data_IF_646124655408
#
_entry.id   IF_646124655408
#
_cell.length_a   1.000
_cell.length_b   1.000
_cell.length_c   1.000
_cell.angle_alpha   90.00
_cell.angle_beta   90.00
_cell.angle_gamma   90.00
#
_symmetry.space_group_name_H-M   'P 1'
#
loop_
_entity.id
_entity.type
_entity.pdbx_description
1 polymer ?
#
# COMPACT_ATOMS: atom_id res chain seq x y z
N UNK A 1 11.22 -32.46 -4.72
CA UNK A 1 12.20 -32.88 -3.67
C UNK A 1 11.33 -32.96 -2.13
N UNK A 2 12.23 -32.93 -1.30
CA UNK A 2 11.55 -32.73 0.33
C UNK A 2 12.85 -32.32 1.39
N UNK A 3 12.79 -31.46 2.30
CA UNK A 3 13.49 -30.91 3.06
C UNK A 3 12.90 -29.91 4.26
N UNK A 4 13.53 -30.09 5.48
CA UNK A 4 13.11 -29.23 6.56
C UNK A 4 13.80 -27.73 6.52
N UNK A 5 13.07 -26.77 6.52
CA UNK A 5 13.70 -25.43 6.42
C UNK A 5 12.78 -24.39 6.63
N UNK A 6 13.20 -23.45 6.92
CA UNK A 6 12.26 -21.41 7.37
C UNK A 6 11.82 -21.10 6.01
N UNK A 7 10.97 -20.81 5.83
CA UNK A 7 10.33 -20.05 5.03
C UNK A 7 10.08 -18.58 5.48
N UNK A 8 10.67 -17.84 5.13
CA UNK A 8 10.68 -16.04 6.08
C UNK A 8 9.80 -15.21 4.93
N UNK A 9 8.67 -15.02 5.35
CA UNK A 9 7.83 -14.05 4.02
C UNK A 9 7.89 -12.86 4.97
N UNK A 10 8.49 -11.85 3.83
CA UNK A 10 8.01 -10.21 4.16
C UNK A 10 6.91 -9.87 4.45
N UNK A 11 6.13 -9.31 5.67
CA UNK A 11 5.13 -8.61 5.77
C UNK A 11 5.40 -7.25 5.85
N UNK A 12 5.23 -6.56 4.29
CA UNK A 12 5.37 -4.88 4.15
C UNK A 12 4.61 -4.03 5.43
N UNK A 13 5.20 -3.20 5.40
CA UNK A 13 4.80 -2.17 6.98
C UNK A 13 3.39 -1.45 6.35
N UNK A 14 2.91 -1.37 5.29
CA UNK A 14 1.39 -0.99 4.63
C UNK A 14 0.06 -2.45 4.68
N UNK A 15 1.00 -4.17 5.11
CA UNK A 15 0.00 -4.76 5.13
C UNK A 15 -0.96 -4.79 6.73
N UNK A 16 -1.60 -3.23 6.99
CA UNK A 16 -1.97 -3.64 8.41
C UNK A 16 -3.38 -4.23 9.14
N UNK A 17 -4.11 -4.11 7.27
CA UNK A 17 -5.62 -5.06 7.74
C UNK A 17 -5.24 -6.35 8.09
N UNK A 18 -5.22 -7.31 6.76
CA UNK A 18 -5.07 -8.40 6.54
C UNK A 18 -3.65 -8.85 6.08
N UNK A 19 -3.09 -9.87 6.34
CA UNK A 19 -2.09 -11.19 6.07
C UNK A 19 -2.57 -12.43 6.35
N UNK A 20 -3.35 -12.99 5.07
CA UNK A 20 -3.75 -14.65 5.08
C UNK A 20 -2.53 -15.26 4.55
N UNK A 21 -2.60 -16.66 5.03
CA UNK A 21 -1.14 -17.12 4.57
C UNK A 21 -1.91 -18.92 4.31
N UNK A 22 -2.18 -19.01 3.11
CA UNK A 22 -2.61 -20.90 2.80
C UNK A 22 -1.44 -21.49 2.56
N UNK A 23 -1.64 -22.67 2.98
CA UNK A 23 -0.67 -23.56 2.55
C UNK A 23 -1.50 -24.70 2.03
N UNK A 24 -1.32 -24.73 0.76
CA UNK A 24 -2.13 -25.81 0.15
C UNK A 24 -3.51 -25.85 -0.31
N UNK A 25 -4.07 -24.75 -0.08
CA UNK A 25 -5.36 -24.54 0.09
C UNK A 25 -5.99 -24.19 1.46
N UNK A 26 -5.23 -24.32 2.21
CA UNK A 26 -5.60 -24.31 3.90
C UNK A 26 -4.95 -23.19 4.87
N UNK A 27 -5.85 -22.18 5.21
CA UNK A 27 -5.31 -21.43 6.05
C UNK A 27 -4.29 -21.78 7.06
N UNK A 28 -3.41 -20.95 7.58
CA UNK A 28 -2.96 -20.75 8.32
C UNK A 28 -3.21 -19.96 9.95
N UNK A 29 -3.13 -20.31 11.13
CA UNK A 29 -3.52 -19.52 12.20
C UNK A 29 -2.13 -18.81 12.47
N UNK A 30 -1.48 -17.67 11.63
CA UNK A 30 -0.67 -17.32 12.02
C UNK A 30 0.01 -15.82 12.51
N UNK A 31 0.69 -15.41 13.68
CA UNK A 31 1.00 -13.83 13.80
C UNK A 31 1.51 -13.32 12.67
N UNK A 32 1.10 -12.16 12.04
CA UNK A 32 1.95 -11.49 10.88
C UNK A 32 2.29 -10.00 11.53
N UNK A 33 2.63 -9.48 11.69
CA UNK A 33 3.36 -8.29 12.63
C UNK A 33 4.40 -7.43 10.89
N UNK A 34 3.62 -6.17 10.91
CA UNK A 34 3.99 -4.80 9.54
C UNK A 34 5.15 -4.89 9.79
N UNK A 35 5.75 -4.50 9.17
CA UNK A 35 7.58 -4.12 9.26
C UNK A 35 8.04 -4.85 9.62
N UNK A 36 7.56 -6.23 9.81
CA UNK A 36 8.88 -7.87 10.22
C UNK A 36 8.79 -8.99 8.93
N UNK A 37 9.10 -9.97 9.09
CA UNK A 37 9.11 -11.43 8.38
C UNK A 37 8.33 -12.47 9.12
N UNK A 38 7.39 -12.89 8.32
CA UNK A 38 7.02 -14.27 9.62
C UNK A 38 7.49 -15.26 8.80
N UNK A 39 7.42 -16.32 10.07
CA UNK A 39 8.69 -17.53 9.62
C UNK A 39 7.75 -18.50 9.61
N UNK A 40 7.41 -19.37 8.48
CA UNK A 40 6.67 -20.84 8.49
C UNK A 40 7.77 -22.25 8.21
N UNK A 41 7.60 -22.27 9.65
CA UNK A 41 8.76 -23.64 9.86
C UNK A 41 8.35 -25.21 9.57
N UNK A 42 8.69 -25.15 8.69
CA UNK A 42 7.86 -27.25 8.23
C UNK A 42 8.71 -28.00 7.16
N UNK A 43 8.40 -29.05 7.22
CA UNK A 43 8.87 -30.33 6.39
C UNK A 43 8.31 -29.95 4.96
N UNK A 44 8.70 -29.12 4.02
CA UNK A 44 8.01 -28.92 2.71
C UNK A 44 8.68 -29.91 1.65
N UNK A 45 7.47 -29.98 1.24
CA UNK A 45 7.85 -31.19 -0.38
C UNK A 45 7.33 -30.34 -1.48
N UNK A 46 8.06 -31.38 -3.17
CA UNK A 46 7.42 -30.64 -4.02
C UNK A 46 6.16 -30.35 -4.01
N UNK A 47 5.62 -29.68 -4.57
CA UNK A 47 3.90 -28.85 -5.02
C UNK A 47 3.95 -28.42 -4.21
N UNK A 48 4.35 -27.83 -2.68
CA UNK A 48 3.57 -27.31 -1.84
C UNK A 48 3.61 -26.00 -2.39
N UNK A 49 2.37 -25.17 -2.11
CA UNK A 49 2.10 -23.95 -2.71
C UNK A 49 2.04 -23.37 -1.49
N UNK A 50 2.29 -22.10 -1.10
CA UNK A 50 1.74 -20.96 -0.51
C UNK A 50 1.13 -19.76 -1.11
N UNK A 51 -0.10 -19.38 -0.26
CA UNK A 51 -0.50 -18.13 -0.96
C UNK A 51 -0.47 -17.20 0.27
N UNK A 52 -0.11 -15.71 -0.49
CA UNK A 52 -0.33 -14.79 0.71
C UNK A 52 -1.43 -13.58 -0.42
N UNK A 53 -2.79 -13.61 0.92
CA UNK A 53 -3.36 -12.22 0.43
C UNK A 53 -3.03 -11.21 1.52
N UNK A 54 -2.71 -10.07 0.63
CA UNK A 54 -2.30 -8.85 1.61
C UNK A 54 -3.56 -7.64 0.91
N UNK A 55 -4.44 -7.29 1.41
CA UNK A 55 -5.51 -6.44 1.17
C UNK A 55 -4.90 -5.28 0.83
N UNK A 56 -4.93 -4.60 -0.58
CA UNK A 56 -4.02 -3.11 -0.22
C UNK A 56 -4.98 -1.92 0.06
N UNK A 57 -4.40 -1.17 0.86
CA UNK A 57 -5.17 0.26 1.47
C UNK A 57 -4.22 1.43 1.58
N UNK A 58 -5.27 2.59 1.42
CA UNK A 58 -4.90 3.58 1.13
C UNK A 58 -3.97 3.98 2.28
N UNK A 59 -2.80 4.74 2.64
CA UNK A 59 -1.94 5.35 3.59
C UNK A 59 -0.91 6.60 3.14
N UNK A 60 -0.71 6.97 4.28
CA UNK A 60 0.10 8.72 3.79
C UNK A 60 1.44 8.10 4.81
N UNK A 61 2.70 8.45 4.21
CA UNK A 61 4.31 8.24 4.58
C UNK A 61 4.41 9.87 4.37
N UNK A 62 4.55 10.27 5.68
CA UNK A 62 4.82 12.04 6.14
C UNK A 62 6.37 12.13 5.89
N UNK A 63 6.58 13.57 5.38
CA UNK A 63 8.37 13.66 5.25
C UNK A 63 8.50 13.63 6.76
N UNK A 64 9.96 13.60 7.22
CA UNK A 64 10.17 13.71 8.62
C UNK A 64 10.70 15.17 9.36
N UNK A 65 10.00 16.14 8.73
CA UNK A 65 10.59 17.37 9.55
C UNK A 65 9.09 18.24 9.37
N UNK A 66 7.88 17.34 8.52
CA UNK A 66 6.62 18.56 8.33
C UNK A 66 5.63 17.42 8.52
N UNK A 67 4.90 17.02 9.44
CA UNK A 67 3.80 15.88 9.60
C UNK A 67 2.37 16.08 8.42
N UNK A 68 2.64 17.22 8.00
CA UNK A 68 1.20 17.13 7.14
C UNK A 68 1.55 17.25 5.90
N UNK A 69 2.76 17.54 5.57
CA UNK A 69 3.38 16.75 3.98
C UNK A 69 3.38 15.36 3.87
N UNK A 70 2.84 14.96 3.19
CA UNK A 70 3.05 13.33 3.12
C UNK A 70 2.69 12.56 1.42
N UNK A 71 3.44 11.36 1.10
CA UNK A 71 2.80 10.83 -0.13
C UNK A 71 1.82 10.12 0.51
N UNK A 72 0.34 10.06 -0.60
CA UNK A 72 -0.30 8.79 -0.79
C UNK A 72 0.39 7.92 -1.58
N UNK A 73 -0.16 6.48 -0.86
CA UNK A 73 -0.06 5.77 -1.39
C UNK A 73 -0.97 4.09 -1.50
N UNK A 74 -1.16 3.44 -2.20
CA UNK A 74 -2.57 2.27 -2.21
C UNK A 74 -1.51 1.17 -2.25
N UNK A 75 -1.62 0.34 -1.12
CA UNK A 75 -0.24 -0.78 -1.03
C UNK A 75 0.87 -0.32 -0.96
N UNK A 76 1.80 -1.30 -1.97
CA UNK A 76 2.82 -0.15 -2.46
C UNK A 76 3.10 -0.04 -3.52
N UNK A 77 2.07 0.74 -3.87
CA UNK A 77 2.03 1.67 -4.89
C UNK A 77 1.77 3.54 -4.81
N UNK A 78 3.25 4.05 -5.04
CA UNK A 78 3.15 5.66 -5.04
C UNK A 78 2.11 5.96 -5.72
N UNK A 79 1.20 6.87 -5.22
CA UNK A 79 0.03 7.90 -6.39
C UNK A 79 0.94 9.25 -6.36
N UNK A 80 0.85 9.63 -7.79
CA UNK A 80 0.87 11.29 -8.37
C UNK A 80 -0.39 11.45 -9.06
N UNK A 81 -0.77 13.04 -8.15
CA UNK A 81 -1.74 13.96 -8.72
C UNK A 81 -0.89 14.42 -9.66
N UNK A 82 -1.83 14.19 -10.61
CA UNK A 82 -1.75 14.70 -12.40
C UNK A 82 -1.98 16.36 -12.03
N UNK A 83 -0.89 17.06 -12.45
CA UNK A 83 -0.87 18.50 -13.02
C UNK A 83 -0.75 19.33 -14.11
N UNK A 84 -1.78 19.92 -14.17
CA UNK A 84 -1.97 20.70 -15.95
C UNK A 84 -0.98 21.74 -15.67
N UNK A 85 -0.35 22.28 -14.71
CA UNK A 85 0.23 23.64 -14.77
C UNK A 85 1.17 23.59 -13.40
N UNK A 86 2.57 24.61 -13.59
CA UNK A 86 3.09 23.98 -12.31
C UNK A 86 2.63 24.71 -11.14
N UNK A 87 3.05 24.33 -10.21
CA UNK A 87 2.26 24.43 -8.37
C UNK A 87 3.32 25.14 -8.16
N UNK A 88 3.18 26.54 -7.37
CA UNK A 88 4.42 26.91 -6.48
C UNK A 88 4.19 26.57 -4.56
N UNK A 89 3.33 25.83 -4.55
CA UNK A 89 2.73 25.44 -3.41
C UNK A 89 2.26 24.29 -3.61
N UNK A 90 2.22 23.40 -2.03
CA UNK A 90 1.88 21.88 -2.14
C UNK A 90 0.14 21.77 -2.38
N UNK A 91 0.02 20.57 -2.55
CA UNK A 91 -1.31 20.40 -3.47
C UNK A 91 -1.91 19.93 -1.76
N UNK A 92 -2.88 20.45 -1.47
CA UNK A 92 -4.08 20.65 -0.50
C UNK A 92 -5.00 19.54 -0.61
N UNK A 93 -4.94 18.41 0.26
CA UNK A 93 -6.07 17.33 0.66
C UNK A 93 -6.60 17.19 1.76
N UNK A 94 -7.68 16.69 1.83
CA UNK A 94 -8.53 16.36 2.83
C UNK A 94 -9.09 15.20 2.85
N UNK A 95 -8.03 14.40 4.33
CA UNK A 95 -8.77 12.69 4.41
C UNK A 95 -9.49 12.92 5.70
N UNK A 96 -10.53 11.57 5.82
CA UNK A 96 -10.99 11.13 6.87
C UNK A 96 -9.78 10.64 8.10
N UNK A 97 -10.04 10.95 9.38
CA UNK A 97 -8.45 10.56 9.57
C UNK A 97 -8.87 9.17 9.86
N UNK A 98 -10.23 8.56 9.72
CA UNK A 98 -10.55 6.92 10.62
C UNK A 98 -10.21 6.30 8.66
N UNK A 99 -10.84 6.60 7.86
CA UNK A 99 -10.45 5.85 6.67
C UNK A 99 -10.19 6.97 5.64
N UNK A 100 -9.01 7.31 5.20
CA UNK A 100 -8.33 8.11 3.96
C UNK A 100 -9.31 7.65 2.68
N UNK A 101 -9.57 6.54 2.26
CA UNK A 101 -10.30 6.16 1.31
C UNK A 101 -11.71 6.52 1.20
N UNK A 102 -12.63 7.13 2.30
CA UNK A 102 -13.67 7.37 2.28
C UNK A 102 -13.79 8.84 1.43
N UNK A 103 -12.43 9.67 1.33
CA UNK A 103 -12.33 10.60 0.47
C UNK A 103 -12.01 10.47 -0.97
N UNK A 104 -11.46 8.74 -1.67
CA UNK A 104 -10.75 8.68 -2.67
C UNK A 104 -12.07 7.85 -3.16
N UNK A 105 -11.88 8.39 -4.91
CA UNK A 105 -13.08 7.65 -5.70
C UNK A 105 -12.18 7.02 -6.64
N UNK A 106 -11.97 6.13 -7.18
CA UNK A 106 -11.53 5.31 -8.56
C UNK A 106 -11.92 3.84 -8.35
N UNK A 107 -11.07 3.27 -9.26
CA UNK A 107 -10.75 1.57 -9.97
C UNK A 107 -9.39 1.60 -9.25
N UNK A 108 -9.52 0.45 -8.25
CA UNK A 108 -8.82 -0.04 -7.65
C UNK A 108 -7.32 -1.04 -8.86
N UNK A 109 -8.25 -2.14 -9.40
CA UNK A 109 -7.46 -2.53 -10.58
C UNK A 109 -6.98 -1.63 -11.44
N UNK A 110 -6.98 -0.97 -12.03
CA UNK A 110 -6.56 0.13 -12.68
C UNK A 110 -5.66 1.43 -12.46
N UNK A 111 -5.67 1.05 -10.57
CA UNK A 111 -4.38 1.94 -10.14
C UNK A 111 -4.43 3.65 -10.19
N UNK A 112 -6.15 4.00 -10.40
CA UNK A 112 -6.36 5.28 -10.93
C UNK A 112 -7.71 5.56 -10.25
N UNK A 113 -7.05 6.88 -9.26
CA UNK A 113 -8.32 7.32 -8.28
C UNK A 113 -8.32 9.07 -8.47
N UNK A 114 -9.12 9.55 -7.91
CA UNK A 114 -9.81 11.03 -7.76
C UNK A 114 -10.09 11.52 -6.40
N UNK A 115 -9.50 12.46 -6.94
CA UNK A 115 -9.69 13.59 -4.95
C UNK A 115 -9.77 15.02 -5.41
N UNK A 116 -11.02 15.34 -4.94
CA UNK A 116 -11.23 16.59 -5.54
C UNK A 116 -11.32 17.37 -6.65
N UNK A 117 -11.46 15.99 -7.82
CA UNK A 117 -11.49 16.41 -9.24
C UNK A 117 -10.44 16.38 -9.73
N UNK A 118 -9.34 15.73 -9.13
CA UNK A 118 -7.69 16.02 -9.68
C UNK A 118 -7.08 14.19 -9.52
N UNK A 119 -7.08 13.48 -10.79
CA UNK A 119 -6.68 12.27 -11.15
C UNK A 119 -4.90 11.86 -10.02
N UNK A 120 -4.99 10.55 -9.50
CA UNK A 120 -3.98 10.17 -9.13
C UNK A 120 -3.78 9.05 -9.56
N UNK A 121 -2.90 8.71 -10.38
CA UNK A 121 -1.99 7.17 -10.52
C UNK A 121 -1.00 7.11 -10.37
N UNK A 122 -0.36 5.74 -10.34
CA UNK A 122 1.07 5.38 -10.34
C UNK A 122 1.72 6.16 -10.78
N UNK A 123 2.95 6.54 -9.85
CA UNK A 123 3.82 7.44 -10.18
C UNK A 123 4.70 7.01 -11.39
N UNK A 124 5.30 5.45 -11.37
CA UNK A 124 5.56 5.31 -12.63
C UNK A 124 5.46 5.48 -13.68
N UNK A 125 3.98 5.49 -13.86
CA UNK A 125 3.23 5.79 -15.11
C UNK A 125 3.20 7.35 -15.38
N UNK A 126 3.67 7.97 -14.83
CA UNK A 126 3.46 9.70 -14.91
C UNK A 126 4.76 10.40 -15.77
N UNK A 127 4.63 10.92 -16.44
CA UNK A 127 5.61 11.83 -17.42
C UNK A 127 4.95 13.14 -17.71
N UNK A 128 4.39 13.97 -16.90
CA UNK A 128 3.82 15.43 -16.72
C UNK A 128 4.18 15.90 -15.95
N UNK A 129 3.58 17.07 -15.66
CA UNK A 129 4.00 17.48 -14.05
C UNK A 129 2.78 17.10 -13.45
N UNK A 130 3.49 16.73 -11.84
CA UNK A 130 2.72 15.87 -10.74
C UNK A 130 3.07 16.24 -9.60
N UNK A 131 2.51 15.97 -8.24
CA UNK A 131 2.89 16.00 -6.80
C UNK A 131 2.30 15.10 -6.09
N UNK A 132 3.45 14.35 -5.81
CA UNK A 132 3.88 13.41 -4.86
C UNK A 132 3.91 13.49 -3.72
N UNK A 133 4.16 14.56 -3.15
CA UNK A 133 3.83 15.49 -1.77
C UNK A 133 2.67 16.55 -1.60
N UNK A 134 1.81 15.66 -0.61
CA UNK A 134 0.92 16.99 -0.76
C UNK A 134 0.73 17.60 0.70
N UNK A 135 0.13 18.42 0.75
CA UNK A 135 -0.58 19.16 2.49
C UNK A 135 -2.13 18.37 2.79
N UNK A 136 -1.36 17.74 3.98
CA UNK A 136 -3.00 17.12 3.92
C UNK A 136 -2.98 17.55 5.11
N UNK A 137 -4.73 17.54 5.22
CA UNK A 137 -5.28 17.79 6.44
C UNK A 137 -6.16 16.30 6.43
N UNK A 138 -6.07 16.11 8.36
CA UNK A 138 -6.69 15.07 8.67
C UNK A 138 -7.85 15.39 9.47
N UNK A 139 -9.09 15.11 9.05
CA UNK A 139 -10.75 15.91 9.88
C UNK A 139 -11.08 14.39 10.12
#
# INVERSE_FOLDING_TARGET
GKGKFDLKLRVPGWATKEFIVKINGKEESVEATPGTYLTLSRKWKDGDTVELTMPFGFHLDPVMDQQNIASLFYGPVLLAAQEDEPRTEWRKVNFDAEDIGASIKGNPEELTFEIDGITYKPFYETYGRHSVYLDVDLE
#
